data_IF_245245511254
#
_entry.id   IF_245245511254
#
_cell.length_a   1.000
_cell.length_b   1.000
_cell.length_c   1.000
_cell.angle_alpha   90.00
_cell.angle_beta   90.00
_cell.angle_gamma   90.00
#
_symmetry.space_group_name_H-M   'P 1'
#
loop_
_entity.id
_entity.type
_entity.pdbx_description
1 polymer ?
#
# COMPACT_ATOMS: atom_id res chain seq x y z
N UNK A 1 13.25 9.93 -21.66
CA UNK A 1 12.95 8.42 -21.13
C UNK A 1 12.87 7.25 -21.50
N UNK A 2 12.81 7.12 -22.69
CA UNK A 2 13.26 5.42 -23.54
C UNK A 2 14.29 5.26 -23.49
N UNK A 3 15.49 5.40 -22.98
CA UNK A 3 16.62 5.49 -22.85
C UNK A 3 16.87 4.88 -20.70
N UNK A 4 15.67 5.87 -20.06
CA UNK A 4 15.97 5.74 -18.70
C UNK A 4 14.72 3.94 -18.79
N UNK A 5 13.94 3.91 -19.38
CA UNK A 5 12.50 2.59 -19.64
C UNK A 5 13.88 1.76 -19.70
N UNK A 6 14.89 1.46 -20.59
CA UNK A 6 15.49 0.58 -21.31
C UNK A 6 16.51 0.41 -19.90
N UNK A 7 16.94 1.41 -19.20
CA UNK A 7 18.01 1.08 -18.34
C UNK A 7 17.20 0.49 -16.88
N UNK A 8 16.21 0.55 -16.33
CA UNK A 8 15.49 0.14 -15.71
C UNK A 8 15.21 -1.67 -16.06
N UNK A 9 14.90 -1.86 -16.82
CA UNK A 9 14.63 -2.82 -18.09
C UNK A 9 15.82 -4.03 -17.99
N UNK A 10 16.84 -3.26 -18.16
CA UNK A 10 18.41 -4.07 -17.68
C UNK A 10 18.33 -4.74 -16.46
N UNK A 11 18.36 -3.91 -15.65
CA UNK A 11 18.19 -4.33 -14.25
C UNK A 11 17.23 -5.23 -13.80
N UNK A 12 16.35 -5.38 -14.99
CA UNK A 12 14.98 -6.43 -14.45
C UNK A 12 14.07 -5.72 -13.75
N UNK A 13 13.71 -4.33 -13.49
CA UNK A 13 12.93 -3.44 -13.23
C UNK A 13 12.18 -2.92 -14.36
N UNK A 14 10.57 -2.66 -13.82
CA UNK A 14 9.75 -1.90 -14.60
C UNK A 14 9.17 -0.71 -14.10
N UNK A 15 8.98 0.16 -15.16
CA UNK A 15 8.59 1.09 -14.81
C UNK A 15 7.11 1.72 -15.17
N UNK A 16 6.45 1.95 -13.88
CA UNK A 16 4.70 2.43 -14.14
C UNK A 16 4.90 3.78 -14.35
N UNK A 17 4.39 4.26 -15.23
CA UNK A 17 4.13 5.86 -15.40
C UNK A 17 2.38 6.37 -14.37
N UNK A 18 2.90 7.32 -13.43
CA UNK A 18 2.23 7.99 -12.87
C UNK A 18 1.49 8.87 -13.85
N UNK A 19 -0.15 8.81 -14.06
CA UNK A 19 -0.93 9.78 -14.95
C UNK A 19 -2.03 10.55 -14.15
N UNK A 20 -2.13 11.45 -14.59
CA UNK A 20 -3.31 12.44 -14.38
C UNK A 20 -4.39 12.94 -15.62
N UNK A 21 -5.56 12.32 -15.37
CA UNK A 21 -6.79 12.19 -16.59
C UNK A 21 -7.74 12.66 -15.35
N UNK A 22 -7.25 12.91 -14.56
CA UNK A 22 -8.68 13.14 -13.70
C UNK A 22 -9.85 14.90 -13.97
N UNK A 23 -8.49 15.53 -14.21
CA UNK A 23 -8.88 16.80 -14.47
C UNK A 23 -7.63 17.43 -15.08
N UNK A 24 -7.70 18.94 -15.59
CA UNK A 24 -6.91 19.68 -16.21
C UNK A 24 -6.81 21.11 -15.25
N UNK A 25 -5.16 21.45 -15.44
CA UNK A 25 -4.91 22.44 -14.43
C UNK A 25 -5.78 23.86 -14.08
N UNK A 26 -5.83 23.95 -15.41
CA UNK A 26 -7.16 24.99 -15.31
C UNK A 26 -8.05 25.09 -16.87
N UNK A 27 -9.27 26.16 -17.07
CA UNK A 27 -9.89 25.60 -18.26
C UNK A 27 -9.50 26.28 -19.06
N UNK A 28 -8.36 26.74 -19.03
CA UNK A 28 -7.56 27.29 -20.57
C UNK A 28 -6.99 26.15 -21.15
N UNK A 29 -7.21 25.17 -21.13
CA UNK A 29 -6.63 24.11 -21.88
C UNK A 29 -7.02 23.81 -23.36
N UNK A 30 -6.32 22.66 -23.88
CA UNK A 30 -6.47 22.43 -25.40
C UNK A 30 -7.77 21.97 -25.70
N UNK A 31 -8.59 21.25 -24.29
CA UNK A 31 -9.57 20.43 -24.64
C UNK A 31 -10.87 21.19 -24.69
N UNK A 32 -11.24 22.04 -23.86
CA UNK A 32 -11.52 23.22 -23.71
C UNK A 32 -11.46 24.10 -24.81
N UNK A 33 -10.58 24.55 -26.13
CA UNK A 33 -10.52 25.15 -26.99
C UNK A 33 -10.88 24.48 -27.97
N UNK A 34 -10.72 23.04 -27.89
CA UNK A 34 -11.16 21.69 -29.27
C UNK A 34 -12.98 21.89 -29.06
N UNK A 35 -13.56 21.83 -28.15
CA UNK A 35 -15.03 21.79 -27.84
C UNK A 35 -15.18 22.25 -26.79
N UNK A 36 -16.27 23.40 -26.66
CA UNK A 36 -16.09 23.63 -25.15
C UNK A 36 -17.28 22.94 -23.89
N UNK A 37 -16.59 22.92 -23.12
CA UNK A 37 -17.64 22.12 -21.97
C UNK A 37 -18.09 20.76 -22.63
N UNK A 38 -18.02 19.85 -23.37
CA UNK A 38 -17.34 18.86 -24.14
C UNK A 38 -17.13 17.38 -22.95
N UNK A 39 -15.57 17.81 -22.72
CA UNK A 39 -15.10 16.97 -21.68
C UNK A 39 -14.70 17.27 -20.48
N UNK A 40 -15.51 18.01 -20.45
CA UNK A 40 -15.55 18.23 -18.96
C UNK A 40 -16.97 17.89 -18.29
N UNK A 41 -17.00 17.51 -17.02
CA UNK A 41 -18.54 16.99 -16.34
C UNK A 41 -19.06 18.46 -15.83
N UNK A 42 -20.22 18.38 -15.74
CA UNK A 42 -21.46 19.94 -15.50
C UNK A 42 -22.24 19.89 -14.76
N UNK A 43 -22.04 20.68 -13.25
CA UNK A 43 -23.26 20.35 -13.22
C UNK A 43 -24.36 22.00 -13.25
N UNK A 44 -25.11 21.53 -14.22
CA UNK A 44 -25.82 22.92 -14.56
C UNK A 44 -25.01 23.89 -15.38
N UNK A 45 -24.57 25.13 -15.30
CA UNK A 45 -24.03 25.86 -15.94
C UNK A 45 -22.16 25.87 -14.91
N UNK A 46 -22.26 24.95 -14.22
CA UNK A 46 -20.81 24.85 -13.48
C UNK A 46 -19.84 23.55 -13.72
N UNK A 47 -18.72 23.42 -13.34
CA UNK A 47 -18.25 22.96 -13.51
C UNK A 47 -18.17 21.45 -12.45
N UNK A 48 -18.80 20.36 -12.72
CA UNK A 48 -18.21 19.76 -11.66
C UNK A 48 -16.91 19.18 -10.90
N UNK A 49 -16.67 19.01 -9.54
CA UNK A 49 -15.18 19.18 -8.85
C UNK A 49 -15.13 18.23 -8.39
N UNK A 50 -15.10 16.96 -8.88
CA UNK A 50 -14.33 15.58 -7.91
C UNK A 50 -13.35 15.88 -7.63
N UNK A 51 -12.27 16.35 -8.23
CA UNK A 51 -11.31 16.26 -8.18
C UNK A 51 -10.56 17.48 -7.10
N UNK A 52 -11.40 18.55 -6.89
CA UNK A 52 -11.11 19.53 -5.64
C UNK A 52 -9.81 20.48 -6.23
N UNK A 53 -9.38 20.50 -7.95
CA UNK A 53 -8.60 21.07 -8.40
C UNK A 53 -9.51 21.84 -9.26
N UNK A 54 -10.82 22.20 -9.38
CA UNK A 54 -11.56 23.60 -10.14
C UNK A 54 -12.35 22.77 -10.92
N UNK A 55 -12.51 21.27 -11.76
CA UNK A 55 -12.60 20.89 -12.70
C UNK A 55 -12.85 19.51 -12.48
N UNK A 56 -13.92 18.49 -13.19
CA UNK A 56 -13.28 17.14 -13.56
C UNK A 56 -13.55 16.74 -15.11
N UNK A 57 -13.01 15.70 -15.11
CA UNK A 57 -12.98 15.60 -16.85
C UNK A 57 -14.14 14.46 -17.05
N UNK A 58 -15.00 14.25 -17.91
CA UNK A 58 -16.24 13.60 -18.83
C UNK A 58 -15.57 12.50 -19.32
N UNK A 59 -14.95 11.37 -18.17
CA UNK A 59 -14.21 10.21 -19.36
C UNK A 59 -14.93 9.43 -19.69
N UNK A 60 -16.45 9.66 -19.91
CA UNK A 60 -17.29 8.58 -20.20
C UNK A 60 -17.60 9.31 -21.98
N UNK A 61 -17.74 10.49 -22.14
CA UNK A 61 -17.52 11.33 -23.07
C UNK A 61 -16.95 10.48 -24.28
N UNK A 62 -17.19 10.12 -25.68
CA UNK A 62 -16.59 9.21 -26.43
C UNK A 62 -15.16 9.69 -26.70
N UNK A 63 -15.11 10.55 -27.38
CA UNK A 63 -13.68 11.18 -27.53
C UNK A 63 -12.83 12.08 -25.96
N UNK A 64 -13.68 11.64 -25.19
CA UNK A 64 -12.55 11.78 -23.92
C UNK A 64 -11.82 10.64 -24.09
N UNK A 65 -12.38 9.25 -23.62
CA UNK A 65 -12.37 7.58 -23.41
C UNK A 65 -11.34 7.59 -24.47
N UNK A 66 -11.47 7.69 -25.93
CA UNK A 66 -10.89 7.66 -26.83
C UNK A 66 -9.22 7.86 -26.67
N UNK A 67 -9.19 9.50 -26.08
CA UNK A 67 -7.98 10.01 -25.50
C UNK A 67 -7.33 9.60 -25.13
N UNK A 68 -8.07 9.13 -23.22
CA UNK A 68 -7.38 8.42 -22.59
C UNK A 68 -6.73 7.38 -23.27
N UNK A 69 -7.64 6.29 -23.31
CA UNK A 69 -7.01 4.72 -24.01
C UNK A 69 -5.93 5.25 -25.13
N UNK A 70 -6.12 6.10 -25.80
CA UNK A 70 -4.92 5.81 -26.81
C UNK A 70 -3.78 6.87 -26.27
N UNK A 71 -3.84 7.43 -25.44
CA UNK A 71 -2.87 8.06 -24.73
C UNK A 71 -2.11 7.21 -23.77
N UNK A 72 -2.39 6.09 -23.31
CA UNK A 72 -1.44 5.33 -22.53
C UNK A 72 -1.03 3.59 -23.50
N UNK A 73 -2.30 3.48 -24.06
CA UNK A 73 -1.69 2.77 -25.64
C UNK A 73 -0.65 3.57 -26.05
N UNK A 74 -0.27 4.32 -26.57
CA UNK A 74 0.89 5.08 -26.97
C UNK A 74 2.05 5.10 -26.02
N UNK A 75 2.16 5.66 -24.85
CA UNK A 75 2.86 5.38 -23.83
C UNK A 75 3.44 3.81 -23.41
N UNK A 76 2.23 2.88 -23.58
CA UNK A 76 2.81 1.37 -23.43
C UNK A 76 3.84 0.42 -25.03
N UNK A 77 3.07 1.53 -26.21
CA UNK A 77 4.07 0.91 -27.23
C UNK A 77 4.93 1.70 -27.69
N UNK A 78 5.91 3.20 -26.86
CA UNK A 78 6.64 3.89 -27.78
C UNK A 78 7.75 3.85 -26.38
N UNK A 79 7.04 3.95 -25.07
CA UNK A 79 8.12 3.77 -23.96
C UNK A 79 7.95 2.72 -23.14
N UNK A 80 7.40 1.46 -24.09
CA UNK A 80 7.81 0.61 -23.16
C UNK A 80 7.61 0.50 -21.44
N UNK A 81 6.33 1.34 -20.98
CA UNK A 81 6.11 1.45 -19.73
C UNK A 81 5.35 -0.14 -19.30
N UNK A 82 5.21 -0.52 -18.24
CA UNK A 82 4.84 -1.67 -17.69
C UNK A 82 3.61 -1.65 -16.74
N UNK A 83 3.36 -0.24 -16.82
CA UNK A 83 2.35 -0.22 -15.94
C UNK A 83 1.62 1.64 -16.08
N UNK A 84 0.30 1.61 -15.50
CA UNK A 84 0.01 2.97 -14.69
C UNK A 84 -0.43 3.05 -13.54
N UNK A 85 -0.24 4.11 -12.71
CA UNK A 85 -0.64 4.76 -11.60
C UNK A 85 -1.57 5.67 -11.79
N UNK A 86 -3.11 5.87 -11.41
CA UNK A 86 -4.27 6.69 -11.90
C UNK A 86 -4.05 7.62 -10.25
N UNK A 87 -4.05 8.59 -10.79
CA UNK A 87 -4.12 9.95 -9.89
C UNK A 87 -5.51 9.57 -9.94
N UNK A 88 -6.44 9.91 -8.31
CA UNK A 88 -7.77 9.98 -8.05
C UNK A 88 -8.58 9.46 -9.32
N UNK A 89 -8.26 8.12 -9.17
CA UNK A 89 -8.97 6.72 -10.59
C UNK A 89 -10.20 7.21 -10.26
N UNK A 90 -11.07 7.41 -8.73
CA UNK A 90 -12.36 7.68 -8.79
C UNK A 90 -13.09 8.56 -9.30
N UNK A 91 -12.39 9.83 -10.06
CA UNK A 91 -13.34 10.34 -10.86
C UNK A 91 -13.22 9.88 -12.53
N UNK A 92 -13.10 8.58 -12.74
CA UNK A 92 -12.90 8.18 -14.06
C UNK A 92 -14.06 7.50 -13.84
N UNK A 93 -14.84 6.97 -15.10
CA UNK A 93 -15.70 5.60 -15.22
C UNK A 93 -15.17 4.44 -15.50
N UNK A 94 -16.22 3.67 -15.29
CA UNK A 94 -15.80 2.14 -14.96
C UNK A 94 -15.15 1.95 -16.62
N UNK A 95 -16.60 1.76 -17.03
CA UNK A 95 -16.73 1.36 -18.82
C UNK A 95 -14.67 1.82 -19.47
N UNK A 96 -14.43 3.10 -18.68
CA UNK A 96 -13.25 3.88 -19.90
C UNK A 96 -12.09 3.36 -19.01
N UNK A 97 -12.23 2.66 -17.68
CA UNK A 97 -11.26 2.32 -16.52
C UNK A 97 -10.81 1.02 -17.44
N UNK A 98 -11.96 -0.17 -17.44
CA UNK A 98 -12.25 -1.45 -18.19
C UNK A 98 -11.49 -1.70 -19.95
N UNK A 99 -12.01 -0.27 -20.44
CA UNK A 99 -11.37 -0.54 -21.75
C UNK A 99 -10.13 -0.29 -21.93
N UNK A 100 -9.52 0.63 -20.97
CA UNK A 100 -8.09 1.14 -21.17
C UNK A 100 -7.59 -0.37 -20.90
N UNK A 101 -7.83 -1.33 -19.54
CA UNK A 101 -7.30 -2.69 -19.14
C UNK A 101 -7.54 -3.75 -19.89
N UNK A 102 -8.25 -3.42 -20.90
CA UNK A 102 -8.80 -4.62 -22.30
C UNK A 102 -7.63 -3.89 -23.17
N UNK A 103 -7.66 -2.78 -23.25
CA UNK A 103 -6.63 -2.37 -24.50
C UNK A 103 -4.90 -2.65 -24.62
N UNK A 104 -4.64 -2.56 -23.18
CA UNK A 104 -2.92 -2.50 -23.23
C UNK A 104 -2.62 -3.99 -22.51
N UNK A 105 -3.56 -5.39 -22.10
CA UNK A 105 -3.38 -5.93 -21.85
C UNK A 105 -2.89 -6.87 -23.57
N UNK A 106 -4.05 -6.31 -24.78
CA UNK A 106 -3.18 -6.51 -25.78
C UNK A 106 -1.94 -6.50 -26.95
N UNK A 107 -0.92 -5.23 -25.85
CA UNK A 107 0.36 -4.81 -26.00
C UNK A 107 0.79 -5.88 -25.03
N UNK A 108 0.83 -5.42 -23.57
CA UNK A 108 1.16 -6.45 -23.02
C UNK A 108 0.57 -6.81 -21.85
N UNK A 109 0.26 -8.50 -21.55
CA UNK A 109 -0.49 -9.24 -20.73
C UNK A 109 -0.31 -8.84 -19.70
N UNK A 110 0.86 -8.79 -19.10
CA UNK A 110 1.75 -8.49 -17.52
C UNK A 110 1.56 -6.98 -17.36
N UNK A 111 1.09 -5.94 -18.04
CA UNK A 111 0.94 -4.68 -17.36
C UNK A 111 0.48 -4.63 -16.31
N UNK A 112 0.69 -3.67 -15.53
CA UNK A 112 0.08 -3.24 -14.05
C UNK A 112 -0.52 -2.37 -14.36
N UNK A 113 -1.62 -2.09 -13.59
CA UNK A 113 -2.84 -1.48 -13.82
C UNK A 113 -3.42 -1.31 -12.37
N UNK A 114 -3.56 0.14 -11.37
CA UNK A 114 -3.49 0.81 -10.14
C UNK A 114 -3.58 1.95 -10.29
N UNK A 115 -4.52 2.41 -8.97
CA UNK A 115 -4.54 3.87 -9.06
C UNK A 115 -5.22 4.29 -7.82
N UNK A 116 -5.63 5.47 -7.31
CA UNK A 116 -6.31 6.04 -6.33
C UNK A 116 -8.06 5.81 -6.50
N UNK A 117 -8.00 4.82 -5.40
CA UNK A 117 -10.02 4.48 -5.60
C UNK A 117 -11.14 5.47 -4.50
N UNK A 118 -10.41 6.41 -4.91
CA UNK A 118 -11.12 7.89 -4.14
C UNK A 118 -11.28 9.10 -5.59
N UNK A 119 -12.36 9.69 -4.53
CA UNK A 119 -12.36 11.34 -5.04
C UNK A 119 -11.69 12.80 -4.00
N UNK A 120 -11.01 13.60 -4.53
CA UNK A 120 -11.00 14.61 -3.84
C UNK A 120 -12.23 15.55 -3.21
N UNK A 121 -12.96 15.36 -3.90
CA UNK A 121 -14.38 16.40 -3.73
C UNK A 121 -15.65 15.61 -4.55
N UNK A 122 -16.62 16.39 -4.46
CA UNK A 122 -18.26 15.56 -5.35
C UNK A 122 -18.41 15.79 -6.62
N UNK A 123 -18.71 15.16 -7.41
CA UNK A 123 -19.01 14.63 -8.82
C UNK A 123 -20.54 14.68 -8.99
N UNK A 124 -20.91 14.93 -10.40
CA UNK A 124 -22.21 14.72 -10.46
C UNK A 124 -22.60 13.40 -11.25
N UNK A 125 -21.48 12.94 -11.54
CA UNK A 125 -21.19 11.02 -11.79
C UNK A 125 -21.46 10.36 -10.93
N UNK A 126 -22.98 9.64 -10.97
CA UNK A 126 -23.08 8.76 -9.84
C UNK A 126 -22.34 7.73 -9.18
N UNK A 127 -22.01 7.25 -8.04
CA UNK A 127 -20.94 6.99 -7.46
C UNK A 127 -20.35 5.75 -8.16
N UNK A 128 -21.66 4.45 -8.38
CA UNK A 128 -21.70 3.16 -8.85
C UNK A 128 -21.43 3.22 -9.88
N UNK A 129 -21.23 4.06 -10.93
CA UNK A 129 -20.38 4.20 -12.41
C UNK A 129 -19.08 4.75 -12.52
N UNK A 130 -18.41 5.17 -11.13
CA UNK A 130 -16.87 5.55 -11.38
C UNK A 130 -16.00 3.94 -10.59
N UNK A 131 -15.06 4.84 -11.08
CA UNK A 131 -13.91 3.72 -10.72
C UNK A 131 -13.10 3.85 -9.07
N UNK A 132 -14.20 3.08 -8.03
CA UNK A 132 -13.66 3.98 -6.91
C UNK A 132 -14.01 2.53 -6.13
N UNK A 133 -13.11 2.35 -5.16
CA UNK A 133 -12.77 1.24 -4.28
C UNK A 133 -13.85 0.52 -4.04
N UNK A 134 -15.46 1.20 -3.74
CA UNK A 134 -16.30 -0.05 -3.47
C UNK A 134 -16.60 -0.65 -4.78
N UNK A 135 -16.67 -0.30 -5.90
CA UNK A 135 -16.60 -0.79 -7.10
C UNK A 135 -15.91 -1.30 -7.48
N UNK A 136 -14.69 -1.93 -6.84
CA UNK A 136 -13.24 -2.29 -7.11
C UNK A 136 -14.02 -4.28 -7.93
N UNK A 137 -14.81 -5.03 -7.54
CA UNK A 137 -14.98 -6.09 -7.70
C UNK A 137 -15.57 -5.75 -9.86
N UNK A 138 -16.08 -4.49 -9.87
CA UNK A 138 -16.42 -4.54 -11.44
C UNK A 138 -15.32 -3.75 -12.29
N UNK A 139 -13.84 -3.61 -11.84
CA UNK A 139 -12.90 -3.16 -13.06
C UNK A 139 -12.07 -4.38 -12.92
N UNK A 140 -11.50 -4.66 -14.34
CA UNK A 140 -10.92 -5.78 -14.74
C UNK A 140 -9.77 -5.53 -14.87
N UNK A 141 -9.03 -6.50 -13.56
CA UNK A 141 -7.64 -6.33 -13.78
C UNK A 141 -6.66 -4.56 -12.76
N UNK A 142 -7.40 -4.25 -12.00
CA UNK A 142 -7.15 -2.64 -12.00
C UNK A 142 -6.47 -3.04 -10.10
N UNK A 143 -5.61 -2.82 -9.50
CA UNK A 143 -5.70 -2.73 -8.42
C UNK A 143 -6.04 -0.97 -7.41
N UNK A 144 -6.28 -0.95 -6.34
CA UNK A 144 -6.55 -0.11 -5.80
C UNK A 144 -5.35 0.02 -4.51
N UNK A 145 -5.20 1.35 -4.38
CA UNK A 145 -4.70 1.24 -2.75
C UNK A 145 -5.49 1.13 -2.01
N UNK A 146 -4.73 0.93 -0.38
CA UNK A 146 -5.45 0.32 0.86
C UNK A 146 -5.35 1.31 1.38
N UNK A 147 -6.03 2.26 1.82
CA UNK A 147 -6.56 3.43 3.01
C UNK A 147 -6.31 2.49 4.02
N UNK A 148 -7.44 1.51 4.04
CA UNK A 148 -7.64 0.35 5.11
C UNK A 148 -6.41 0.39 6.05
N UNK A 149 -4.95 -0.25 5.40
CA UNK A 149 -3.91 -0.97 5.57
C UNK A 149 -2.77 0.70 6.22
N UNK A 150 -2.89 1.41 5.36
CA UNK A 150 -2.14 2.71 5.36
C UNK A 150 -2.44 3.30 6.50
N UNK A 151 -3.92 3.62 6.70
CA UNK A 151 -4.19 4.42 8.52
C UNK A 151 -4.75 3.23 9.65
N UNK A 152 -4.75 2.02 9.48
CA UNK A 152 -4.41 1.13 10.19
C UNK A 152 -3.18 1.14 10.98
N UNK A 153 -2.00 1.09 10.27
CA UNK A 153 -0.66 1.15 10.34
C UNK A 153 -0.26 2.56 11.47
N UNK A 154 -0.11 2.97 10.40
CA UNK A 154 0.16 4.42 10.89
C UNK A 154 -0.37 5.57 11.44
N UNK A 155 -1.72 5.54 11.46
CA UNK A 155 -2.66 6.40 12.02
C UNK A 155 -3.38 7.05 10.64
N UNK A 156 -4.52 7.72 10.64
CA UNK A 156 -5.30 8.36 10.21
C UNK A 156 -4.39 9.47 8.77
N UNK A 157 -5.03 9.60 7.61
CA UNK A 157 -4.00 10.66 6.65
C UNK A 157 -4.41 11.81 6.99
N UNK A 158 -5.41 11.93 7.29
CA UNK A 158 -5.93 14.12 8.14
C UNK A 158 -5.86 13.91 9.00
N UNK A 159 -5.44 13.56 9.93
CA UNK A 159 -5.24 13.57 11.58
C UNK A 159 -3.60 13.68 11.89
N UNK A 160 -2.68 14.64 11.99
CA UNK A 160 -1.44 14.13 11.86
C UNK A 160 -0.98 13.66 12.92
N UNK A 161 -1.79 13.96 14.21
CA UNK A 161 -1.20 13.64 15.74
C UNK A 161 -2.44 11.92 15.76
N UNK A 162 -3.18 11.73 14.99
CA UNK A 162 -3.64 10.47 15.37
C UNK A 162 -2.21 9.40 15.07
N UNK A 163 -2.86 8.00 16.38
CA UNK A 163 -1.65 6.81 16.23
C UNK A 163 -2.16 5.99 15.83
N UNK A 164 -1.63 4.98 15.12
CA UNK A 164 -2.15 3.76 13.55
C UNK A 164 -1.18 2.67 15.13
N UNK A 165 -1.74 1.79 14.73
CA UNK A 165 -1.35 0.21 15.43
C UNK A 165 0.49 0.77 15.67
N UNK A 166 1.40 0.41 14.74
CA UNK A 166 3.05 0.48 15.19
C UNK A 166 3.13 1.27 16.27
N UNK A 167 2.32 2.41 16.33
CA UNK A 167 2.39 3.96 17.40
C UNK A 167 1.40 3.82 18.28
N UNK A 168 1.14 2.63 18.83
CA UNK A 168 0.70 1.95 20.14
C UNK A 168 -1.26 2.26 20.13
N UNK A 169 -1.57 2.85 19.00
CA UNK A 169 -3.22 2.83 19.50
C UNK A 169 -3.87 0.92 19.72
N UNK A 170 -4.49 1.67 20.33
CA UNK A 170 -5.45 0.35 21.08
C UNK A 170 -6.72 -0.40 19.88
N UNK A 171 -7.11 -1.58 20.38
CA UNK A 171 -8.59 -2.23 19.64
C UNK A 171 -8.60 -2.33 18.46
N UNK A 172 -6.50 -2.29 17.49
CA UNK A 172 -6.90 -2.54 15.90
C UNK A 172 -6.75 -4.20 16.15
N UNK A 173 -6.93 -4.96 16.61
CA UNK A 173 -6.92 -6.84 16.18
C UNK A 173 -7.63 -6.97 15.14
N UNK A 174 -9.07 -6.25 15.18
CA UNK A 174 -9.66 -6.73 13.66
C UNK A 174 -9.61 -6.30 12.25
N UNK A 175 -8.70 -4.76 12.72
CA UNK A 175 -8.13 -4.26 11.42
C UNK A 175 -6.66 -5.03 11.22
N UNK A 176 -6.07 -5.57 12.08
CA UNK A 176 -4.89 -5.87 11.43
C UNK A 176 -5.32 -7.32 10.58
N UNK A 177 -5.95 -8.07 11.64
CA UNK A 177 -6.43 -9.37 10.65
C UNK A 177 -6.97 -9.29 9.37
N UNK A 178 -7.65 -7.83 8.98
CA UNK A 178 -8.28 -7.64 7.69
C UNK A 178 -7.49 -7.16 7.10
N UNK A 179 -6.09 -6.36 6.84
CA UNK A 179 -5.03 -6.41 6.62
C UNK A 179 -4.43 -7.13 5.98
N UNK A 180 -4.04 -8.04 7.31
CA UNK A 180 -3.27 -9.43 6.72
C UNK A 180 -3.60 -10.50 5.97
N UNK A 181 -4.74 -10.60 5.79
CA UNK A 181 -5.69 -11.22 4.56
C UNK A 181 -5.21 -10.61 3.39
N UNK A 182 -5.09 -9.39 2.90
CA UNK A 182 -5.07 -8.55 2.34
C UNK A 182 -6.35 -8.06 1.47
N UNK A 183 -7.25 -7.74 2.45
CA UNK A 183 -9.03 -7.36 2.37
C UNK A 183 -9.62 -7.84 1.91
N UNK A 184 -9.20 -9.41 1.61
CA UNK A 184 -10.47 -10.54 1.57
C UNK A 184 -11.16 -10.88 2.37
N UNK A 185 -12.22 -11.53 2.08
CA UNK A 185 -13.05 -11.82 3.65
C UNK A 185 -12.76 -13.41 4.52
N UNK A 186 -12.46 -13.23 5.42
CA UNK A 186 -12.39 -14.24 5.97
C UNK A 186 -12.14 -14.61 7.19
N UNK A 187 -13.14 -16.22 7.49
CA UNK A 187 -13.79 -16.44 8.87
C UNK A 187 -13.46 -15.68 10.29
N UNK A 188 -12.46 -15.28 10.44
CA UNK A 188 -11.69 -14.76 12.03
C UNK A 188 -11.46 -13.59 11.83
N UNK A 189 -12.21 -12.43 11.15
CA UNK A 189 -12.65 -11.34 10.75
C UNK A 189 -13.74 -10.91 11.47
N UNK A 190 -13.90 -10.07 12.17
CA UNK A 190 -15.00 -9.60 12.75
C UNK A 190 -15.62 -8.34 11.90
N UNK A 191 -15.95 -8.52 10.48
CA UNK A 191 -16.63 -7.40 9.97
C UNK A 191 -17.64 -6.38 10.52
N UNK A 192 -18.35 -7.15 11.53
CA UNK A 192 -19.20 -6.06 12.02
C UNK A 192 -18.79 -4.73 12.72
N UNK A 193 -17.73 -5.32 13.79
CA UNK A 193 -16.54 -4.58 14.39
C UNK A 193 -15.36 -3.71 13.24
N UNK A 194 -15.20 -4.30 12.24
CA UNK A 194 -15.00 -3.15 11.26
C UNK A 194 -15.25 -2.36 10.19
N UNK A 195 -15.26 -0.82 11.26
CA UNK A 195 -16.31 0.23 9.94
C UNK A 195 -15.45 0.77 9.55
N UNK A 196 -14.22 0.73 8.89
CA UNK A 196 -13.20 1.37 8.29
C UNK A 196 -13.98 1.46 6.79
N UNK A 197 -13.62 2.68 6.15
CA UNK A 197 -13.59 3.13 4.58
C UNK A 197 -15.23 2.47 3.76
N UNK A 198 -15.83 1.68 3.96
CA UNK A 198 -16.22 0.60 3.17
C UNK A 198 -17.60 -0.31 4.42
N UNK A 199 -16.85 -0.67 5.26
CA UNK A 199 -17.56 -1.61 6.01
C UNK A 199 -17.79 -3.15 5.60
N UNK A 200 -16.65 -3.73 5.32
CA UNK A 200 -16.56 -4.84 4.78
C UNK A 200 -15.30 -4.95 4.09
N UNK A 201 -15.35 -6.04 3.25
CA UNK A 201 -14.60 -6.20 1.68
C UNK A 201 -14.55 -5.72 0.55
N UNK A 202 -13.88 -4.88 0.01
CA UNK A 202 -14.27 -3.74 -0.99
C UNK A 202 -13.71 -5.04 -2.57
N UNK A 203 -12.59 -6.12 -2.17
CA UNK A 203 -12.32 -6.99 -3.45
C UNK A 203 -12.47 -8.40 -2.87
N UNK A 204 -12.20 -9.42 -3.76
CA UNK A 204 -12.87 -10.82 -4.19
C UNK A 204 -11.26 -11.46 -3.93
N UNK A 205 -10.14 -10.14 -4.46
CA UNK A 205 -8.45 -11.01 -4.76
C UNK A 205 -7.52 -10.09 -4.32
N UNK A 206 -6.72 -10.36 -3.22
CA UNK A 206 -5.65 -9.55 -2.76
C UNK A 206 -5.21 -9.35 -3.68
N UNK A 207 -4.80 -9.43 -5.21
CA UNK A 207 -4.18 -8.93 -6.38
C UNK A 207 -4.73 -7.84 -6.47
N UNK A 208 -5.57 -6.70 -6.25
CA UNK A 208 -6.06 -5.66 -6.33
C UNK A 208 -5.97 -4.64 -4.88
N UNK A 209 -4.87 -5.24 -4.15
CA UNK A 209 -5.04 -4.37 -3.03
C UNK A 209 -3.34 -4.39 -3.28
N UNK A 210 -3.15 -2.84 -2.95
CA UNK A 210 -1.97 -2.38 -2.59
C UNK A 210 -1.87 -1.74 -1.42
N UNK A 211 -1.21 -2.63 -0.94
CA UNK A 211 -0.64 -2.33 0.56
C UNK A 211 0.66 -1.41 0.54
N UNK A 212 0.42 -0.16 1.78
CA UNK A 212 1.26 1.10 1.79
C UNK A 212 1.12 1.58 2.96
N UNK A 213 2.19 2.43 3.29
CA UNK A 213 2.16 3.22 4.78
C UNK A 213 1.89 4.74 3.91
N UNK A 214 2.78 4.99 3.03
CA UNK A 214 3.49 6.29 2.52
C UNK A 214 3.29 6.55 1.26
N UNK A 215 3.42 7.27 0.76
CA UNK A 215 3.63 7.51 -0.91
C UNK A 215 4.00 9.34 -1.15
N UNK A 216 3.77 10.05 -2.06
CA UNK A 216 4.63 11.23 -2.38
C UNK A 216 3.59 12.14 -1.84
N UNK A 217 2.38 11.93 -1.99
CA UNK A 217 1.67 13.01 -0.72
C UNK A 217 1.76 12.47 0.76
N UNK A 218 1.18 13.37 1.19
CA UNK A 218 1.05 13.83 2.95
C UNK A 218 1.74 13.56 3.10
N UNK A 219 2.24 13.32 4.67
CA UNK A 219 3.23 13.13 5.50
C UNK A 219 4.01 11.64 5.20
N UNK A 220 5.44 11.96 5.01
CA UNK A 220 5.90 10.07 5.18
C UNK A 220 5.73 9.63 6.36
N UNK A 221 5.80 8.53 6.23
CA UNK A 221 6.07 7.12 7.60
C UNK A 221 6.91 8.34 8.43
N UNK A 222 8.01 8.27 8.15
CA UNK A 222 8.92 8.92 10.01
C UNK A 222 8.38 10.31 9.79
N UNK A 223 7.78 11.06 9.20
CA UNK A 223 6.93 11.94 9.49
C UNK A 223 6.11 12.18 10.33
N UNK A 224 4.91 11.57 10.37
CA UNK A 224 3.84 11.09 10.56
C UNK A 224 4.07 10.43 12.10
N UNK A 225 5.21 9.21 12.53
CA UNK A 225 5.33 8.87 13.38
C UNK A 225 6.24 9.81 14.61
N UNK A 226 6.92 11.12 13.88
CA UNK A 226 7.48 11.97 14.95
C UNK A 226 6.19 13.26 15.02
N UNK A 227 4.98 13.25 14.40
CA UNK A 227 4.30 14.15 14.90
C UNK A 227 3.69 13.30 15.96
N UNK A 228 2.94 12.06 15.76
CA UNK A 228 2.01 11.26 16.27
C UNK A 228 2.44 10.64 17.68
N UNK A 229 3.32 10.68 18.06
CA UNK A 229 4.58 10.50 19.00
C UNK A 229 6.26 11.16 18.92
N UNK A 230 5.45 12.19 20.00
CA UNK A 230 6.56 13.22 19.91
C UNK A 230 7.44 13.03 21.33
N UNK A 231 7.01 12.43 22.41
CA UNK A 231 7.53 11.41 23.48
C UNK A 231 8.74 10.20 22.97
N UNK A 232 8.73 10.09 21.58
CA UNK A 232 9.33 8.56 21.73
C UNK A 232 10.68 9.37 20.82
N UNK A 233 11.75 8.17 21.49
CA UNK A 233 13.22 8.78 21.19
C UNK A 233 13.49 8.14 19.58
N UNK A 234 14.58 8.28 18.84
CA UNK A 234 14.64 8.23 17.59
C UNK A 234 14.59 6.32 17.24
N UNK A 235 15.06 5.25 18.48
CA UNK A 235 15.47 4.13 18.68
C UNK A 235 14.16 3.65 18.25
N UNK A 236 12.61 4.29 18.87
CA UNK A 236 11.50 3.97 19.20
C UNK A 236 10.80 3.83 18.02
N UNK A 237 11.62 4.90 17.47
CA UNK A 237 10.63 5.35 16.07
C UNK A 237 10.87 4.53 15.12
N UNK A 238 12.49 4.30 15.01
CA UNK A 238 12.93 3.17 14.54
C UNK A 238 12.36 1.68 14.36
N UNK A 239 12.11 1.25 15.32
CA UNK A 239 11.29 -0.03 15.75
C UNK A 239 9.91 -0.09 15.30
N UNK A 240 8.87 0.75 15.42
CA UNK A 240 8.04 1.69 14.60
C UNK A 240 8.21 1.36 13.22
N UNK A 241 8.85 2.00 12.42
CA UNK A 241 8.88 2.14 10.97
C UNK A 241 9.47 0.26 10.68
N UNK A 242 10.28 -0.46 11.68
CA UNK A 242 10.51 -1.57 10.80
C UNK A 242 9.30 -2.55 10.92
N UNK A 243 8.44 -2.15 12.12
CA UNK A 243 7.06 -2.82 12.11
C UNK A 243 5.87 -2.68 11.26
N UNK A 244 5.97 -1.17 10.83
CA UNK A 244 5.16 -1.02 9.74
C UNK A 244 5.84 -1.48 8.39
N UNK A 245 6.73 -1.55 7.99
CA UNK A 245 7.09 -2.47 6.44
C UNK A 245 7.24 -4.14 7.07
N UNK A 246 7.39 -4.43 8.38
CA UNK A 246 6.96 -5.64 8.30
C UNK A 246 6.06 -6.50 7.77
N UNK A 247 4.39 -5.49 8.25
CA UNK A 247 3.11 -5.81 8.03
C UNK A 247 2.82 -5.29 7.09
N UNK A 248 3.36 -4.38 6.26
CA UNK A 248 3.69 -4.56 4.57
C UNK A 248 3.88 -5.07 3.91
N UNK A 249 5.06 -6.06 4.30
CA UNK A 249 5.85 -7.24 3.20
C UNK A 249 4.79 -8.44 3.70
N UNK A 250 4.96 -8.81 5.00
CA UNK A 250 4.05 -10.02 5.48
C UNK A 250 2.39 -9.95 5.41
N UNK A 251 2.14 -9.19 4.73
CA UNK A 251 0.18 -8.99 4.78
C UNK A 251 0.28 -9.82 3.16
N UNK A 252 -1.00 -10.13 2.83
CA UNK A 252 -1.34 -10.43 1.26
C UNK A 252 -1.46 -9.53 0.40
N UNK A 253 -1.34 -9.67 -0.64
CA UNK A 253 -1.42 -8.38 -1.45
C UNK A 253 -0.32 -8.01 -1.87
N UNK A 254 -0.83 -6.62 -2.78
CA UNK A 254 0.90 -6.07 -3.46
C UNK A 254 1.42 -4.98 -2.47
N UNK A 255 2.87 -5.25 -2.50
CA UNK A 255 3.07 -3.83 -1.41
C UNK A 255 4.02 -2.68 -1.92
N UNK A 256 3.62 -1.96 -1.42
CA UNK A 256 4.48 -0.44 -1.77
C UNK A 256 5.06 0.09 -0.90
N UNK A 257 5.99 1.26 -1.38
CA UNK A 257 6.44 1.95 -0.23
C UNK A 257 6.99 3.07 -0.75
N UNK A 258 7.21 3.84 -0.32
CA UNK A 258 7.82 5.33 -0.74
C UNK A 258 9.16 5.21 -0.97
N UNK A 259 9.65 5.79 -1.85
CA UNK A 259 11.35 5.80 -2.12
C UNK A 259 11.80 6.81 -1.33
N UNK A 260 12.78 5.95 -0.08
CA UNK A 260 13.33 6.74 1.30
C UNK A 260 13.02 6.31 2.57
N UNK A 261 11.50 6.01 2.65
CA UNK A 261 11.07 5.36 3.52
C UNK A 261 11.98 3.96 4.15
N UNK A 262 12.78 3.24 2.98
CA UNK A 262 13.55 2.39 3.67
C UNK A 262 15.09 2.92 4.71
N UNK A 263 15.04 4.05 4.34
CA UNK A 263 16.19 5.01 5.12
C UNK A 263 15.46 6.40 5.83
N UNK A 264 13.99 6.19 6.55
CA UNK A 264 13.69 7.13 7.14
C UNK A 264 13.34 8.56 6.89
N UNK A 265 12.84 8.57 5.44
CA UNK A 265 12.69 10.04 4.33
C UNK A 265 12.15 11.14 5.49
N UNK A 266 12.21 12.12 5.01
CA UNK A 266 11.45 13.33 5.89
C UNK A 266 11.17 14.40 5.12
N UNK A 267 9.97 15.14 5.01
CA UNK A 267 9.95 16.03 3.98
C UNK A 267 9.89 17.65 4.60
N UNK A 268 11.86 18.22 4.82
CA UNK A 268 10.92 19.10 5.83
C UNK A 268 11.15 20.37 5.00
N UNK A 269 10.42 21.48 5.25
CA UNK A 269 9.92 22.88 5.31
C UNK A 269 10.33 23.80 5.74
N UNK A 270 10.92 24.86 4.80
CA UNK A 270 11.25 25.87 5.78
C UNK A 270 12.55 26.14 6.01
N UNK A 271 13.13 27.24 6.90
CA UNK A 271 14.41 27.07 7.29
C UNK A 271 14.33 26.38 9.04
N UNK A 272 13.23 26.18 10.09
CA UNK A 272 13.09 26.54 11.10
C UNK A 272 12.64 24.74 11.37
N UNK A 273 12.71 23.92 9.91
CA UNK A 273 12.67 22.05 10.52
C UNK A 273 11.14 21.85 10.76
N UNK A 274 10.44 22.39 10.10
CA UNK A 274 8.88 22.66 9.59
C UNK A 274 8.65 20.94 9.15
N UNK A 275 7.90 20.64 8.97
CA UNK A 275 7.59 19.07 7.73
C UNK A 275 6.20 19.55 7.41
N UNK A 276 6.73 19.17 5.85
CA UNK A 276 5.38 19.42 5.24
C UNK A 276 4.64 18.45 5.13
N UNK A 277 3.34 18.66 5.09
CA UNK A 277 2.47 17.34 4.54
C UNK A 277 2.54 17.18 3.30
N UNK A 278 1.54 17.68 2.08
CA UNK A 278 1.51 18.07 0.89
C UNK A 278 3.09 18.84 0.09
N UNK A 279 4.33 17.94 -0.06
CA UNK A 279 5.43 19.12 -0.97
C UNK A 279 5.23 18.86 -2.34
N UNK A 280 4.44 18.81 -3.12
CA UNK A 280 4.32 19.02 -4.47
C UNK A 280 4.99 20.20 -5.37
N UNK A 281 4.49 20.95 -5.20
CA UNK A 281 5.01 22.47 -5.08
C UNK A 281 5.97 23.23 -4.73
N UNK A 282 6.65 22.25 -3.56
CA UNK A 282 7.85 22.67 -3.01
C UNK A 282 9.13 22.38 -3.37
N UNK A 283 10.21 23.62 -2.97
CA UNK A 283 11.39 23.32 -3.40
C UNK A 283 12.41 21.86 -3.34
N UNK A 284 12.94 21.73 -4.12
CA UNK A 284 13.90 20.56 -4.14
C UNK A 284 14.66 20.37 -2.91
N UNK A 285 14.78 21.08 -1.94
CA UNK A 285 15.58 20.78 -0.73
C UNK A 285 14.48 20.36 0.20
N UNK A 286 12.87 19.69 -0.19
CA UNK A 286 12.29 19.32 1.01
C UNK A 286 12.00 18.19 0.08
N UNK A 287 12.07 17.62 -1.18
CA UNK A 287 11.86 16.52 -1.87
C UNK A 287 13.41 15.39 -1.97
N UNK A 288 14.15 16.56 -1.94
CA UNK A 288 15.05 15.53 -2.31
C UNK A 288 15.82 14.36 -1.54
N UNK A 289 16.13 13.02 -2.12
CA UNK A 289 16.90 11.78 -1.57
C UNK A 289 17.79 11.87 -0.85
N UNK A 290 18.16 11.90 0.17
CA UNK A 290 19.39 12.21 1.03
C UNK A 290 20.11 10.83 1.32
N UNK A 291 21.49 10.42 1.07
CA UNK A 291 22.01 9.48 0.81
C UNK A 291 22.84 9.20 1.53
N UNK A 292 23.73 10.55 2.73
CA UNK A 292 24.23 10.68 4.01
C UNK A 292 23.96 9.57 5.25
N UNK A 293 23.68 8.72 5.18
CA UNK A 293 22.57 7.86 6.28
C UNK A 293 23.38 7.48 7.41
N UNK A 294 22.94 7.54 8.41
CA UNK A 294 23.35 7.21 10.05
C UNK A 294 22.89 5.76 9.97
N UNK A 295 23.50 5.21 10.95
CA UNK A 295 23.70 3.29 10.96
C UNK A 295 22.17 3.17 11.53
N UNK A 296 21.51 3.56 12.58
CA UNK A 296 19.86 3.82 12.15
C UNK A 296 18.76 3.39 10.83
N UNK A 297 19.96 4.73 10.10
CA UNK A 297 18.91 4.43 8.44
C UNK A 297 19.55 3.16 7.38
N UNK A 298 20.82 2.85 7.99
CA UNK A 298 21.68 1.78 7.21
C UNK A 298 20.98 0.48 7.68
N UNK A 299 20.90 0.17 8.88
CA UNK A 299 20.28 -0.54 9.74
C UNK A 299 18.71 -1.22 9.30
N UNK A 300 17.84 0.38 8.79
CA UNK A 300 16.39 0.13 8.63
C UNK A 300 16.48 -0.11 6.97
N UNK A 301 17.43 -0.09 6.08
CA UNK A 301 17.59 -0.27 4.70
C UNK A 301 18.36 -1.46 3.84
N UNK A 302 18.83 -1.74 5.11
CA UNK A 302 18.90 -3.91 5.48
C UNK A 302 18.09 -4.39 5.82
N UNK A 303 16.89 -3.47 6.47
CA UNK A 303 15.90 -4.69 7.37
C UNK A 303 14.71 -4.42 6.02
N UNK A 304 14.80 -3.38 4.91
CA UNK A 304 13.57 -3.63 4.52
C UNK A 304 14.33 -4.78 2.94
N UNK A 305 15.72 -4.70 2.69
CA UNK A 305 15.97 -5.65 1.69
C UNK A 305 15.90 -7.28 2.21
N UNK A 306 16.10 -7.08 3.64
CA UNK A 306 16.01 -8.51 4.03
C UNK A 306 14.51 -8.87 4.25
N UNK A 307 12.87 -8.18 4.03
CA UNK A 307 12.15 -8.55 3.64
C UNK A 307 11.50 -8.58 2.51
N UNK A 308 11.72 -7.97 1.92
CA UNK A 308 11.52 -7.89 -0.02
C UNK A 308 12.48 -9.74 -0.15
N UNK A 309 13.68 -9.67 0.18
CA UNK A 309 14.05 -10.90 -0.02
C UNK A 309 12.90 -12.07 0.74
N UNK A 310 12.67 -12.13 1.69
CA UNK A 310 12.28 -13.44 2.37
C UNK A 310 10.36 -13.16 2.03
N UNK A 311 9.80 -12.09 1.71
CA UNK A 311 8.90 -12.19 0.59
C UNK A 311 8.87 -12.97 -0.58
N UNK A 312 10.26 -12.74 -1.76
CA UNK A 312 10.57 -13.08 -2.75
C UNK A 312 10.57 -15.04 -2.90
N UNK A 313 11.04 -14.93 -1.54
CA UNK A 313 11.18 -16.34 -1.27
C UNK A 313 10.07 -17.44 -0.96
N UNK A 314 9.11 -17.00 0.26
CA UNK A 314 8.45 -17.91 0.48
C UNK A 314 6.99 -17.22 -0.53
N UNK A 315 6.22 -18.43 -1.16
CA UNK A 315 4.99 -18.36 -1.28
C UNK A 315 3.94 -18.18 -1.17
N UNK A 316 3.64 -18.55 0.75
CA UNK A 316 2.79 -17.85 1.07
C UNK A 316 2.54 -16.60 1.85
N UNK A 317 3.51 -15.85 1.71
CA UNK A 317 3.18 -14.53 1.92
C UNK A 317 2.43 -14.09 0.44
N UNK A 318 2.24 -14.38 -1.05
CA UNK A 318 2.08 -14.07 -2.18
C UNK A 318 0.86 -14.57 -2.57
N UNK A 319 0.09 -15.34 -2.06
CA UNK A 319 -1.24 -16.19 -2.34
C UNK A 319 -2.02 -14.83 -3.23
N UNK A 320 -2.91 -15.20 -4.53
CA UNK A 320 -3.61 -14.69 -4.99
C UNK A 320 -5.03 -15.12 -4.99
N UNK A 321 -5.16 -16.45 -4.81
CA UNK A 321 -6.45 -16.80 -4.12
C UNK A 321 -6.91 -16.33 -2.93
N UNK A 322 -8.57 -15.81 -2.83
CA UNK A 322 -9.28 -15.42 -1.35
C UNK A 322 -9.47 -16.85 -0.81
N UNK A 323 -9.70 -17.92 -1.26
CA UNK A 323 -9.95 -19.34 -1.53
C UNK A 323 -8.83 -19.64 -0.55
N UNK A 324 -7.82 -19.55 -1.17
CA UNK A 324 -6.35 -19.93 -0.56
C UNK A 324 -5.84 -19.39 0.49
N UNK A 325 -6.18 -18.04 0.86
CA UNK A 325 -6.03 -17.47 1.72
C UNK A 325 -6.79 -17.76 2.74
N UNK A 326 -8.25 -18.32 3.08
CA UNK A 326 -8.92 -18.62 4.20
C UNK A 326 -8.75 -19.87 5.14
N UNK A 327 -7.98 -20.60 3.82
CA UNK A 327 -7.65 -22.14 4.25
C UNK A 327 -6.50 -22.39 4.72
N UNK A 328 -5.47 -21.37 4.23
CA UNK A 328 -4.27 -21.37 4.64
C UNK A 328 -3.46 -20.33 5.83
N UNK A 329 -4.59 -19.31 6.32
CA UNK A 329 -4.37 -18.37 7.04
C UNK A 329 -4.70 -18.97 8.47
N UNK A 330 -4.28 -18.75 9.99
CA UNK A 330 -4.96 -19.03 10.86
C UNK A 330 -4.51 -18.48 11.97
N UNK A 331 -5.28 -17.21 12.12
CA UNK A 331 -5.24 -16.40 13.31
C UNK A 331 -4.99 -16.99 14.82
N UNK A 332 -3.96 -17.08 15.82
CA UNK A 332 -3.98 -17.48 16.87
C UNK A 332 -4.73 -16.33 18.25
N UNK A 333 -4.69 -16.79 19.28
CA UNK A 333 -5.77 -16.07 20.15
C UNK A 333 -4.47 -15.60 21.46
N UNK A 334 -4.34 -14.61 21.14
CA UNK A 334 -3.27 -13.52 22.05
C UNK A 334 -3.79 -12.86 23.01
N UNK A 335 -2.98 -13.01 24.56
CA UNK A 335 -3.68 -12.19 25.52
C UNK A 335 -3.49 -10.66 24.89
N UNK A 336 -2.78 -10.23 24.74
CA UNK A 336 -2.86 -8.74 24.47
C UNK A 336 -3.62 -8.10 23.37
N UNK A 337 -4.16 -7.02 23.31
CA UNK A 337 -4.96 -6.45 22.28
C UNK A 337 -3.78 -6.01 21.08
N UNK A 338 -2.85 -5.27 21.44
CA UNK A 338 -1.51 -5.15 20.44
C UNK A 338 -0.49 -6.21 20.26
N UNK A 339 -0.78 -7.41 20.26
CA UNK A 339 -0.50 -8.76 19.91
C UNK A 339 -0.90 -9.55 19.22
N UNK A 340 -0.44 -9.42 17.75
CA UNK A 340 -1.58 -10.77 16.29
C UNK A 340 -0.83 -11.50 16.48
N UNK A 341 -0.89 -12.67 16.39
CA UNK A 341 -0.13 -13.79 15.49
C UNK A 341 -0.89 -14.83 14.79
N UNK A 342 -0.03 -15.06 13.40
CA UNK A 342 -1.23 -16.06 12.87
C UNK A 342 -0.30 -17.23 11.67
N UNK A 343 -0.56 -18.01 11.56
CA UNK A 343 0.19 -19.38 10.61
C UNK A 343 -0.24 -18.94 9.50
N UNK A 344 0.53 -19.17 8.23
CA UNK A 344 0.20 -19.44 7.19
C UNK A 344 0.78 -20.53 6.40
N UNK A 345 0.15 -21.73 6.10
CA UNK A 345 0.47 -22.89 5.66
C UNK A 345 0.29 -23.07 3.89
N UNK A 346 1.64 -23.59 3.73
CA UNK A 346 2.26 -24.14 2.40
C UNK A 346 2.37 -25.51 2.34
N UNK A 347 2.10 -26.30 1.17
CA UNK A 347 2.65 -28.00 1.44
C UNK A 347 4.18 -28.00 1.99
N UNK A 348 4.89 -26.83 1.63
CA UNK A 348 6.51 -27.19 2.08
C UNK A 348 7.08 -26.71 3.12
N UNK A 349 6.04 -25.65 3.84
CA UNK A 349 6.24 -25.05 4.60
C UNK A 349 5.16 -24.49 5.63
N UNK A 350 5.52 -23.94 6.94
CA UNK A 350 4.29 -23.49 7.54
C UNK A 350 5.18 -21.96 8.34
N UNK A 351 4.80 -20.77 7.91
CA UNK A 351 5.14 -19.49 8.86
C UNK A 351 4.67 -19.33 9.86
N UNK A 352 4.87 -18.65 10.67
CA UNK A 352 4.19 -17.92 11.69
C UNK A 352 4.56 -17.08 12.21
N UNK A 353 3.97 -15.71 11.55
CA UNK A 353 3.84 -13.88 12.16
C UNK A 353 3.76 -13.35 13.08
N UNK A 354 4.06 -13.15 13.73
CA UNK A 354 3.79 -12.11 14.77
C UNK A 354 3.90 -10.96 14.97
N UNK A 355 3.43 -9.98 15.25
CA UNK A 355 3.48 -8.53 15.52
C UNK A 355 3.37 -8.21 16.75
N UNK A 356 4.18 -7.38 17.36
CA UNK A 356 3.54 -6.36 18.75
C UNK A 356 4.19 -5.04 18.88
N UNK A 357 2.76 -4.87 19.18
CA UNK A 357 2.80 -3.16 18.69
C UNK A 357 2.99 -2.34 20.41
N UNK A 358 2.70 -2.94 21.73
CA UNK A 358 3.14 -2.70 22.85
C UNK A 358 4.35 -2.57 23.39
N UNK A 359 4.67 -1.65 24.16
CA UNK A 359 5.88 -1.24 24.89
C UNK A 359 6.45 -1.40 25.60
N UNK A 360 6.09 -3.17 25.32
CA UNK A 360 6.59 -4.19 26.41
C UNK A 360 7.05 -5.29 25.49
N UNK A 361 7.66 -6.11 26.18
CA UNK A 361 7.92 -7.80 25.75
C UNK A 361 6.64 -8.92 26.52
N UNK A 362 6.23 -9.42 25.00
CA UNK A 362 4.72 -10.13 24.97
C UNK A 362 5.49 -12.07 24.75
N UNK A 363 4.71 -12.87 25.65
CA UNK A 363 5.12 -14.35 25.29
C UNK A 363 4.44 -14.71 23.48
N UNK A 364 4.76 -15.32 23.22
CA UNK A 364 4.65 -16.07 22.15
C UNK A 364 4.65 -17.74 22.67
N UNK A 365 3.39 -18.34 22.51
CA UNK A 365 3.11 -19.64 22.66
C UNK A 365 3.15 -20.22 20.75
N UNK A 366 4.31 -21.29 20.81
CA UNK A 366 4.35 -22.10 19.18
C UNK A 366 2.95 -22.87 19.44
N UNK A 367 2.41 -23.06 18.34
CA UNK A 367 1.21 -24.11 17.82
C UNK A 367 2.07 -25.34 18.47
N UNK A 368 2.98 -25.80 18.24
CA UNK A 368 3.49 -27.06 18.59
C UNK A 368 4.84 -27.31 19.26
N UNK A 369 5.02 -28.73 19.29
CA UNK A 369 6.76 -28.46 20.24
C UNK A 369 7.41 -29.08 19.22
N UNK A 370 7.52 -28.39 17.76
CA UNK A 370 8.29 -28.50 17.06
C UNK A 370 9.64 -27.05 16.99
N UNK A 371 11.02 -27.60 16.40
CA UNK A 371 11.52 -26.42 16.92
C UNK A 371 11.28 -25.84 15.42
N UNK A 372 11.04 -24.32 15.47
CA UNK A 372 11.01 -23.26 14.42
C UNK A 372 12.08 -22.96 14.26
N UNK A 373 12.23 -21.80 12.79
CA UNK A 373 13.22 -21.39 12.62
C UNK A 373 12.94 -20.09 12.56
N UNK A 374 13.67 -19.28 13.32
CA UNK A 374 13.83 -17.91 13.10
C UNK A 374 14.42 -17.13 12.30
N UNK A 375 13.44 -16.17 11.20
CA UNK A 375 13.72 -15.41 10.10
C UNK A 375 14.21 -13.65 10.23
N UNK A 376 13.27 -13.62 11.13
CA UNK A 376 12.85 -12.15 10.92
C UNK A 376 12.49 -11.71 12.81
N UNK A 377 13.62 -11.00 12.82
CA UNK A 377 13.36 -10.12 14.47
C UNK A 377 12.92 -8.67 14.77
N UNK A 378 13.15 -7.93 15.66
CA UNK A 378 12.94 -6.57 15.70
C UNK A 378 14.47 -5.73 14.91
N UNK A 379 15.17 -6.52 14.73
CA UNK A 379 16.66 -5.47 14.32
C UNK A 379 16.72 -6.15 12.29
N UNK A 380 16.42 -7.95 12.44
CA UNK A 380 16.79 -8.55 11.34
C UNK A 380 15.84 -9.04 10.66
N UNK A 381 15.76 -8.90 9.36
CA UNK A 381 15.18 -9.69 8.61
C UNK A 381 15.84 -10.14 7.05
N UNK A 382 15.54 -11.58 6.57
CA UNK A 382 16.13 -12.27 5.98
C UNK A 382 15.92 -13.52 5.48
N UNK A 383 16.41 -13.93 4.07
CA UNK A 383 16.07 -15.59 4.29
C UNK A 383 17.35 -16.56 5.16
N UNK A 384 18.29 -16.11 5.34
CA UNK A 384 19.13 -16.59 6.81
C UNK A 384 18.14 -17.03 7.93
N UNK A 385 18.68 -18.20 8.42
CA UNK A 385 18.18 -18.31 9.66
C UNK A 385 19.06 -17.64 10.69
N UNK A 386 18.84 -16.90 11.84
CA UNK A 386 19.04 -15.91 12.46
C UNK A 386 19.15 -16.65 13.86
N UNK A 387 18.19 -18.09 14.29
CA UNK A 387 17.98 -18.82 15.23
C UNK A 387 17.24 -20.11 15.09
N UNK A 388 16.78 -20.28 16.61
CA UNK A 388 15.47 -21.53 16.90
C UNK A 388 15.05 -21.41 17.65
N UNK A 389 13.79 -21.83 17.93
CA UNK A 389 13.13 -21.06 18.94
C UNK A 389 11.66 -22.69 19.29
N UNK A 390 11.71 -22.70 20.52
CA UNK A 390 10.75 -24.20 21.14
C UNK A 390 10.22 -23.70 21.92
N UNK A 391 8.87 -24.52 21.99
CA UNK A 391 7.78 -23.84 22.75
C UNK A 391 7.30 -22.82 22.60
N UNK A 392 8.10 -21.97 23.01
CA UNK A 392 7.71 -20.32 23.11
C UNK A 392 8.64 -19.52 23.17
N UNK A 393 8.73 -18.19 23.06
CA UNK A 393 9.58 -17.17 22.57
C UNK A 393 9.05 -15.40 23.68
N UNK A 394 10.05 -14.62 23.87
CA UNK A 394 9.65 -12.91 23.81
C UNK A 394 9.55 -12.52 22.65
N UNK A 395 8.39 -12.49 22.40
CA UNK A 395 8.19 -10.93 21.17
C UNK A 395 8.88 -9.51 21.41
N UNK A 396 9.81 -8.98 20.90
CA UNK A 396 9.86 -7.68 21.34
C UNK A 396 8.75 -6.62 21.21
N UNK A 397 9.41 -5.98 22.60
CA UNK A 397 8.32 -4.52 22.33
C UNK A 397 8.43 -3.76 20.95
N UNK A 398 7.55 -3.24 20.52
CA UNK A 398 7.50 -2.72 18.97
C UNK A 398 8.35 -3.53 18.24
N UNK A 399 7.58 -5.03 17.81
CA UNK A 399 8.46 -5.67 16.38
C UNK A 399 7.99 -6.42 16.00
N UNK A 400 8.10 -7.09 14.98
CA UNK A 400 8.11 -8.42 14.27
C UNK A 400 8.68 -9.33 14.43
N UNK A 401 8.08 -10.67 14.34
CA UNK A 401 8.65 -12.05 14.26
C UNK A 401 8.16 -12.81 13.01
N UNK A 402 9.00 -13.38 12.56
CA UNK A 402 8.77 -13.91 11.43
C UNK A 402 9.51 -15.31 11.60
N UNK A 403 8.95 -16.83 12.32
CA UNK A 403 9.15 -17.81 12.40
C UNK A 403 8.71 -19.15 11.25
N UNK A 404 9.21 -20.14 10.85
CA UNK A 404 9.59 -21.08 9.69
C UNK A 404 9.98 -22.25 9.97
N UNK A 405 8.95 -23.25 9.76
CA UNK A 405 9.55 -24.74 9.85
C UNK A 405 8.81 -25.22 8.26
N UNK A 406 9.85 -26.08 7.91
CA UNK A 406 9.62 -27.14 6.81
C UNK A 406 8.54 -27.97 7.17
N UNK A 407 7.41 -28.48 6.52
CA UNK A 407 7.28 -29.21 6.51
C UNK A 407 7.43 -30.76 5.54
N UNK A 408 7.52 -32.00 6.40
CA UNK A 408 8.16 -32.95 5.71
C UNK A 408 7.31 -33.75 4.71
N UNK A 409 7.89 -33.53 3.82
CA UNK A 409 6.96 -34.38 2.52
C UNK A 409 6.94 -35.75 2.88
N UNK A 410 5.43 -36.20 3.62
CA UNK A 410 5.22 -37.46 3.64
C UNK A 410 5.46 -38.39 2.39
#
# INVERSE_FOLDING_TARGET
>A
MKEMSAAFHREGIGVIMDVVYNHTYDLDSCLQKCEPDYYYRMNGTRYSNASACGNEIASEQPMMRKYIVESVCYWAREYHVDGFRFDLMGVLDIDTMNEISRRLKEINPYIILYGEGWTGGTSTMPEFRRAMKRNARMLDGIGMFSDDIRDMVRGHVFYNKDCGYVSGKEKMKVAVRYCATGGVWHPQVDYAAYTYAVGGTWTDTPEKVINYVSCHDNLTLWDKLQISRPDCDAGERFAMNRLAAAMVFTAQGVPFFLGGEEFARTKPAGKNGEISENSYNLPYETNVLRYDWSDGQKGLQQYYRGLIAFRKAHKGLRMTDAEEIRQNILFMEMTSEQTIAFTIRQPEETLLVAYNASGRKETLLLPDDRTWTLYIDDLHAGTRPIGSVHSNMELPAIGCVVLGINELSC
#
